data_IF_803013303111
#
_entry.id   IF_803013303111
#
_cell.length_a   1.000
_cell.length_b   1.000
_cell.length_c   1.000
_cell.angle_alpha   90.00
_cell.angle_beta   90.00
_cell.angle_gamma   90.00
#
_symmetry.space_group_name_H-M   'P 1'
#
loop_
_entity.id
_entity.type
_entity.pdbx_description
1 polymer ?
#
# COMPACT_ATOMS: atom_id res chain seq x y z
N UNK A 1 23.08 60.57 -14.29
CA UNK A 1 24.14 59.63 -12.89
C UNK A 1 23.60 58.29 -13.36
N UNK A 2 25.85 57.24 -13.45
CA UNK A 2 25.30 56.10 -13.69
C UNK A 2 25.29 55.25 -12.77
N UNK A 3 24.47 54.36 -13.27
CA UNK A 3 25.01 52.68 -12.67
C UNK A 3 24.97 51.59 -13.79
N UNK A 4 25.99 51.12 -14.15
CA UNK A 4 25.58 49.36 -15.02
C UNK A 4 25.42 48.62 -14.00
N UNK A 5 25.31 47.47 -15.20
CA UNK A 5 24.08 45.81 -14.39
C UNK A 5 24.04 45.34 -15.37
N UNK A 6 25.24 44.57 -16.27
CA UNK A 6 24.82 43.71 -17.46
C UNK A 6 24.62 42.57 -16.12
N UNK A 7 23.72 41.62 -17.04
CA UNK A 7 23.23 40.21 -16.83
C UNK A 7 23.55 39.09 -18.27
N UNK A 8 24.11 38.48 -17.96
CA UNK A 8 24.28 38.05 -20.22
C UNK A 8 24.54 36.25 -19.21
N UNK A 9 23.92 35.73 -20.05
CA UNK A 9 23.62 34.50 -20.75
C UNK A 9 22.74 33.48 -19.40
N UNK A 10 22.27 32.18 -19.56
CA UNK A 10 22.21 31.60 -21.38
C UNK A 10 21.08 31.03 -21.64
N UNK A 11 20.61 30.41 -22.86
CA UNK A 11 19.34 30.16 -23.47
C UNK A 11 20.56 28.72 -23.97
N UNK A 12 19.32 27.72 -23.58
CA UNK A 12 20.06 26.54 -24.08
C UNK A 12 18.63 25.99 -24.47
N UNK A 13 18.90 25.84 -25.82
CA UNK A 13 18.15 25.37 -27.02
C UNK A 13 18.85 23.59 -27.25
N UNK A 14 18.15 22.89 -27.08
CA UNK A 14 18.73 21.16 -27.34
C UNK A 14 17.93 21.44 -28.66
N UNK A 15 18.94 21.15 -29.94
CA UNK A 15 19.08 20.35 -31.14
C UNK A 15 19.42 18.99 -31.16
N UNK A 16 18.50 18.31 -31.52
CA UNK A 16 18.72 16.57 -31.70
C UNK A 16 19.27 16.93 -32.94
N UNK A 17 20.56 16.58 -33.26
CA UNK A 17 21.11 15.60 -34.45
C UNK A 17 21.66 14.48 -34.14
N UNK A 18 21.12 13.74 -35.58
CA UNK A 18 21.36 12.28 -35.36
C UNK A 18 22.88 12.13 -35.81
N UNK A 19 23.85 11.28 -35.25
CA UNK A 19 25.06 10.75 -35.77
C UNK A 19 26.02 10.02 -34.44
N UNK A 20 25.79 8.82 -34.17
CA UNK A 20 27.69 8.10 -34.56
C UNK A 20 27.87 8.35 -32.87
N UNK A 21 28.41 6.53 -32.26
CA UNK A 21 28.35 6.49 -31.49
C UNK A 21 30.13 6.41 -31.31
N UNK A 22 30.35 7.17 -29.98
CA UNK A 22 32.17 7.12 -29.57
C UNK A 22 32.27 6.79 -27.90
N UNK A 23 32.52 5.98 -27.30
CA UNK A 23 33.16 5.85 -26.14
C UNK A 23 33.31 7.21 -24.93
N UNK A 24 32.03 7.46 -24.41
CA UNK A 24 32.51 8.41 -23.18
C UNK A 24 33.56 7.77 -22.52
N UNK A 25 35.00 8.23 -22.68
CA UNK A 25 36.18 7.52 -21.50
C UNK A 25 36.33 9.31 -21.07
N UNK A 26 35.30 8.91 -19.70
CA UNK A 26 35.95 9.77 -18.19
C UNK A 26 37.35 9.72 -18.01
N UNK A 27 38.52 10.35 -18.20
CA UNK A 27 39.49 10.59 -17.62
C UNK A 27 39.64 11.52 -16.47
N UNK A 28 39.32 11.34 -15.59
CA UNK A 28 39.26 12.31 -14.37
C UNK A 28 40.89 12.14 -13.83
N UNK A 29 41.64 13.24 -14.05
CA UNK A 29 42.44 13.96 -13.22
C UNK A 29 42.11 14.40 -11.73
N UNK A 30 43.56 13.69 -10.79
CA UNK A 30 43.16 14.70 -9.80
C UNK A 30 42.41 15.02 -8.52
N UNK A 31 41.99 14.18 -7.40
CA UNK A 31 41.48 14.42 -6.22
C UNK A 31 41.07 15.89 -5.94
N UNK A 32 39.60 15.65 -5.79
CA UNK A 32 38.97 16.39 -4.96
C UNK A 32 38.00 15.25 -3.98
N UNK A 33 38.60 14.27 -3.09
CA UNK A 33 38.36 13.60 -2.07
C UNK A 33 36.87 14.46 -1.54
N UNK A 34 35.47 14.04 -2.12
CA UNK A 34 34.71 14.73 -1.66
C UNK A 34 34.62 13.80 -0.01
N UNK A 35 35.04 14.26 1.00
CA UNK A 35 34.69 13.83 2.56
C UNK A 35 34.01 13.92 2.59
N UNK A 36 32.81 12.53 2.79
CA UNK A 36 31.22 12.25 3.40
C UNK A 36 31.81 12.01 4.13
N UNK A 37 31.99 12.56 5.21
CA UNK A 37 31.87 12.19 6.68
C UNK A 37 30.81 12.43 8.13
N UNK A 38 29.57 13.06 6.82
CA UNK A 38 28.26 13.01 7.79
C UNK A 38 27.28 12.80 7.56
N UNK A 39 27.10 11.89 6.23
CA UNK A 39 26.33 10.67 6.12
C UNK A 39 25.87 9.77 7.28
N UNK A 40 25.18 10.31 8.26
CA UNK A 40 24.89 9.52 9.27
C UNK A 40 24.20 7.87 8.81
N UNK A 41 24.85 7.39 9.68
CA UNK A 41 24.91 5.62 9.40
C UNK A 41 23.23 5.68 8.45
N UNK A 42 23.64 5.34 7.34
CA UNK A 42 22.57 4.50 6.79
C UNK A 42 22.73 3.18 7.13
N UNK A 43 21.99 2.45 7.71
CA UNK A 43 21.24 1.33 8.21
C UNK A 43 21.14 0.73 7.04
N UNK A 44 21.92 -0.52 6.82
CA UNK A 44 21.58 -1.15 4.91
C UNK A 44 20.19 -1.21 5.05
N UNK A 45 19.24 -1.29 4.53
CA UNK A 45 18.43 -1.23 4.25
C UNK A 45 18.21 -2.88 4.06
N UNK A 46 17.13 -4.11 4.59
CA UNK A 46 17.37 -5.25 4.49
C UNK A 46 17.08 -5.55 2.90
N UNK A 47 17.40 -6.04 2.41
CA UNK A 47 16.84 -6.81 0.66
C UNK A 47 15.64 -7.08 1.12
N UNK A 48 14.84 -6.67 0.41
CA UNK A 48 13.03 -6.93 0.17
C UNK A 48 13.57 -8.24 -0.85
N UNK A 49 13.02 -9.25 0.00
CA UNK A 49 12.90 -10.74 -0.46
C UNK A 49 11.69 -10.88 -1.58
N UNK A 50 12.27 -11.11 -2.72
CA UNK A 50 11.42 -11.52 -3.95
C UNK A 50 10.58 -12.60 -3.46
N UNK A 51 8.85 -13.00 -4.21
CA UNK A 51 8.69 -13.97 -4.28
C UNK A 51 9.09 -15.24 -4.96
N UNK A 52 8.80 -16.21 -4.44
CA UNK A 52 9.78 -17.49 -5.01
C UNK A 52 8.53 -18.58 -5.85
N UNK A 53 7.42 -18.29 -5.66
CA UNK A 53 6.11 -19.06 -6.10
C UNK A 53 5.33 -17.88 -6.36
N UNK A 54 4.64 -18.37 -7.21
CA UNK A 54 3.02 -17.51 -7.14
C UNK A 54 1.77 -17.68 -5.94
N UNK A 55 1.12 -16.52 -5.38
CA UNK A 55 0.36 -16.72 -4.76
C UNK A 55 -1.08 -17.33 -5.65
N UNK A 56 -1.70 -18.08 -4.65
CA UNK A 56 -2.88 -18.57 -5.03
C UNK A 56 -3.80 -18.25 -4.22
N UNK A 57 -5.18 -18.49 -4.80
CA UNK A 57 -6.74 -18.48 -3.39
C UNK A 57 -6.43 -19.46 -2.66
N UNK A 58 -7.27 -19.33 -1.23
CA UNK A 58 -6.93 -19.67 -0.15
C UNK A 58 -7.86 -20.90 -0.72
N UNK A 59 -8.34 -22.18 -0.72
CA UNK A 59 -9.33 -23.13 -0.80
C UNK A 59 -10.40 -22.91 0.25
N UNK A 60 -10.16 -22.21 1.66
CA UNK A 60 -11.03 -22.27 2.61
C UNK A 60 -12.40 -21.14 2.55
N UNK A 61 -12.00 -20.26 1.14
CA UNK A 61 -12.47 -19.25 0.74
C UNK A 61 -13.55 -19.59 -0.38
N UNK A 62 -13.56 -20.46 -0.81
CA UNK A 62 -14.15 -20.84 -2.27
C UNK A 62 -15.92 -20.72 -1.69
N UNK A 63 -16.21 -20.88 -0.82
CA UNK A 63 -17.56 -20.26 -0.56
C UNK A 63 -18.11 -19.06 0.13
N UNK A 64 -16.87 -17.87 0.30
CA UNK A 64 -17.03 -16.49 0.56
C UNK A 64 -17.18 -15.65 -0.05
N UNK A 65 -17.65 -15.86 -1.74
CA UNK A 65 -17.88 -14.91 -2.32
C UNK A 65 -19.20 -13.86 -2.22
N UNK A 66 -20.02 -15.35 -2.10
CA UNK A 66 -21.65 -14.89 -1.86
C UNK A 66 -22.14 -14.83 -0.14
N UNK A 67 -21.04 -15.34 0.83
CA UNK A 67 -21.61 -15.75 1.88
C UNK A 67 -22.13 -14.40 2.79
N UNK A 68 -23.15 -14.37 3.58
CA UNK A 68 -23.16 -13.42 4.57
C UNK A 68 -22.77 -13.11 5.36
N UNK A 69 -21.88 -12.02 5.86
CA UNK A 69 -20.66 -11.81 6.84
C UNK A 69 -21.46 -11.63 8.24
N UNK A 70 -20.80 -11.98 9.24
CA UNK A 70 -21.27 -11.66 10.19
C UNK A 70 -20.57 -10.14 11.19
N UNK A 71 -21.34 -9.68 11.97
CA UNK A 71 -20.68 -8.28 12.44
C UNK A 71 -19.20 -8.19 12.97
N UNK A 72 -18.56 -7.84 12.92
CA UNK A 72 -17.15 -7.82 13.55
C UNK A 72 -17.11 -7.72 15.01
N UNK A 73 -16.48 -8.92 15.85
CA UNK A 73 -16.34 -9.20 16.75
C UNK A 73 -15.59 -7.59 17.75
N UNK A 74 -16.09 -7.63 19.29
CA UNK A 74 -16.03 -6.79 19.73
C UNK A 74 -14.08 -6.47 20.50
N UNK A 75 -13.68 -7.99 20.39
CA UNK A 75 -12.27 -8.42 20.82
C UNK A 75 -11.35 -8.57 19.35
N UNK A 76 -11.87 -8.02 18.15
CA UNK A 76 -11.27 -8.28 17.13
C UNK A 76 -9.78 -7.25 17.14
N UNK A 77 -8.21 -8.64 16.89
CA UNK A 77 -7.34 -7.85 17.14
C UNK A 77 -6.46 -8.11 15.83
N UNK A 78 -7.18 -7.83 14.38
CA UNK A 78 -6.90 -7.52 13.14
C UNK A 78 -6.60 -8.78 12.92
N UNK A 79 -7.15 -9.91 13.01
CA UNK A 79 -7.30 -11.42 11.77
C UNK A 79 -8.34 -11.74 11.93
N UNK A 80 -8.99 -11.71 10.48
CA UNK A 80 -9.99 -12.37 9.80
C UNK A 80 -9.44 -13.93 9.51
N UNK A 81 -9.93 -14.68 10.51
CA UNK A 81 -9.62 -16.47 10.03
C UNK A 81 -10.19 -16.86 8.67
N UNK A 82 -9.69 -18.01 8.43
CA UNK A 82 -9.91 -18.68 6.68
C UNK A 82 -11.22 -19.54 7.13
N UNK A 83 -11.93 -19.10 5.84
CA UNK A 83 -13.32 -19.58 6.01
C UNK A 83 -14.07 -18.51 6.78
N UNK A 84 -14.06 -17.72 7.67
CA UNK A 84 -14.84 -16.94 8.59
C UNK A 84 -15.01 -15.54 7.65
N UNK A 85 -16.05 -15.10 7.54
CA UNK A 85 -16.61 -13.34 6.78
C UNK A 85 -16.99 -12.64 7.92
N UNK A 86 -16.29 -11.10 8.40
CA UNK A 86 -17.22 -10.41 9.16
C UNK A 86 -17.02 -8.76 8.36
N UNK A 87 -18.00 -8.17 8.48
CA UNK A 87 -18.96 -6.63 8.50
C UNK A 87 -18.54 -5.97 9.01
N UNK A 88 -18.34 -4.82 8.39
CA UNK A 88 -18.24 -3.74 8.87
C UNK A 88 -19.33 -3.13 9.55
N UNK A 89 -20.70 -3.47 9.04
CA UNK A 89 -21.94 -2.65 9.10
C UNK A 89 -22.43 -2.10 10.49
N UNK A 90 -21.65 -2.40 11.41
CA UNK A 90 -22.10 -1.65 12.43
C UNK A 90 -21.21 -0.31 12.61
N UNK A 91 -20.27 -0.31 12.30
CA UNK A 91 -19.40 0.89 11.78
C UNK A 91 -20.42 2.42 10.62
N UNK A 92 -21.35 1.18 10.07
CA UNK A 92 -22.31 3.05 9.63
C UNK A 92 -23.26 2.94 10.84
N UNK A 93 -23.73 2.43 11.65
CA UNK A 93 -24.70 2.75 12.77
C UNK A 93 -24.20 3.07 13.89
N UNK A 94 -24.18 2.41 14.94
CA UNK A 94 -23.85 2.76 16.42
C UNK A 94 -22.43 3.27 16.97
N UNK A 95 -21.54 2.61 15.75
CA UNK A 95 -19.65 2.70 15.85
C UNK A 95 -19.39 3.26 14.88
N UNK A 96 -20.36 4.57 14.06
CA UNK A 96 -19.86 5.05 13.28
C UNK A 96 -18.58 6.10 13.40
N UNK A 97 -17.79 6.50 12.90
CA UNK A 97 -16.35 7.34 13.26
C UNK A 97 -15.50 6.91 14.46
N UNK A 98 -15.63 5.59 14.74
CA UNK A 98 -14.86 5.05 15.30
C UNK A 98 -13.54 4.59 15.05
N UNK A 99 -12.45 4.97 15.83
CA UNK A 99 -10.66 4.27 15.23
C UNK A 99 -10.67 3.41 15.90
N UNK A 100 -10.30 2.06 14.82
CA UNK A 100 -9.92 0.90 15.53
C UNK A 100 -8.22 0.51 15.18
N UNK A 101 -7.61 1.03 16.65
CA UNK A 101 -5.87 0.51 16.23
C UNK A 101 -5.73 -1.11 16.35
N UNK A 102 -5.08 -1.64 15.63
CA UNK A 102 -4.58 -2.95 15.18
C UNK A 102 -3.19 -2.80 15.36
N UNK A 103 -2.50 -3.06 16.33
CA UNK A 103 -1.39 -3.00 16.88
C UNK A 103 -0.20 -3.54 15.82
N UNK A 104 -0.97 -5.06 15.92
CA UNK A 104 -0.16 -6.22 15.20
C UNK A 104 -0.33 -5.91 13.76
N UNK A 105 -0.70 -5.11 12.85
CA UNK A 105 -1.14 -5.75 11.75
C UNK A 105 -3.18 -5.74 11.37
N UNK A 106 -3.52 -5.65 9.98
CA UNK A 106 -5.00 -6.33 9.85
C UNK A 106 -4.24 -7.52 8.58
N UNK A 107 -4.62 -8.62 8.95
CA UNK A 107 -4.49 -10.15 8.15
C UNK A 107 -5.61 -10.49 8.10
N UNK A 108 -6.04 -9.93 6.71
CA UNK A 108 -7.72 -10.94 6.23
C UNK A 108 -6.61 -12.31 5.43
N UNK A 109 -7.26 -13.22 6.40
CA UNK A 109 -7.29 -14.47 5.70
C UNK A 109 -8.63 -15.00 4.99
N UNK A 110 -9.83 -14.69 5.84
CA UNK A 110 -11.29 -15.03 5.19
C UNK A 110 -11.42 -13.82 4.21
N UNK A 111 -12.79 -13.50 4.88
CA UNK A 111 -13.36 -12.33 3.98
C UNK A 111 -13.49 -10.89 5.14
N UNK A 112 -13.28 -10.04 5.22
CA UNK A 112 -13.54 -8.58 5.11
C UNK A 112 -14.54 -7.21 4.53
N UNK A 113 -15.59 -7.63 5.00
CA UNK A 113 -16.30 -6.58 4.24
C UNK A 113 -17.19 -5.54 4.88
N UNK A 114 -16.58 -4.08 4.08
CA UNK A 114 -17.19 -3.04 4.39
C UNK A 114 -18.26 -2.59 3.57
N UNK A 115 -19.43 -2.80 4.05
CA UNK A 115 -20.68 -2.43 3.09
C UNK A 115 -20.80 -0.73 3.10
N UNK A 116 -22.15 -0.49 2.02
CA UNK A 116 -22.06 0.39 1.83
C UNK A 116 -22.63 1.01 2.73
N UNK A 117 -21.68 3.03 3.32
CA UNK A 117 -22.47 3.46 4.39
C UNK A 117 -21.51 3.18 5.83
N UNK A 118 -20.41 2.19 5.53
CA UNK A 118 -19.33 2.26 6.74
C UNK A 118 -18.75 3.20 6.94
N UNK A 119 -18.46 3.99 8.17
CA UNK A 119 -17.53 4.63 8.52
C UNK A 119 -16.62 4.39 9.13
N UNK A 120 -15.55 4.07 9.12
CA UNK A 120 -14.09 3.79 10.20
C UNK A 120 -12.98 4.02 9.77
N UNK A 121 -12.22 4.77 11.08
CA UNK A 121 -10.73 4.95 10.60
C UNK A 121 -10.03 3.22 11.31
N UNK A 122 -8.90 2.83 10.51
CA UNK A 122 -8.11 1.64 10.87
C UNK A 122 -6.89 2.55 10.71
N UNK A 123 -6.22 2.25 12.23
CA UNK A 123 -4.76 2.77 12.42
C UNK A 123 -4.44 1.46 12.63
N UNK A 124 -3.02 0.83 11.77
CA UNK A 124 -2.66 -0.41 11.72
C UNK A 124 -1.21 -0.51 10.87
N UNK A 125 0.09 -0.94 11.16
CA UNK A 125 1.36 -1.20 10.91
C UNK A 125 1.41 -1.82 9.70
N UNK A 126 0.07 -2.54 9.46
CA UNK A 126 0.06 -3.13 8.25
C UNK A 126 -1.12 -4.10 7.54
N UNK A 127 -1.20 -4.01 6.20
CA UNK A 127 -2.64 -4.58 5.92
C UNK A 127 -2.04 -5.77 4.86
N UNK A 128 -2.61 -7.03 5.11
CA UNK A 128 -2.05 -8.24 4.48
C UNK A 128 -3.60 -8.90 4.16
N UNK A 129 -3.89 -9.40 2.45
CA UNK A 129 -5.05 -9.83 2.22
C UNK A 129 -4.23 -10.78 1.29
N UNK A 130 -5.09 -11.94 2.13
CA UNK A 130 -4.95 -13.38 1.38
C UNK A 130 -6.42 -13.93 1.13
N UNK A 131 -7.06 -13.53 2.49
CA UNK A 131 -8.55 -13.95 1.27
C UNK A 131 -9.36 -13.28 0.56
N UNK A 132 -10.30 -11.98 1.02
CA UNK A 132 -11.41 -11.35 0.50
C UNK A 132 -11.25 -10.04 0.92
N UNK A 133 -10.74 -9.18 0.41
CA UNK A 133 -11.04 -7.58 1.38
C UNK A 133 -12.04 -6.38 0.45
N UNK A 134 -13.24 -6.97 0.75
CA UNK A 134 -14.56 -6.05 0.05
C UNK A 134 -14.94 -4.92 0.39
N UNK A 135 -14.70 -3.33 -0.25
CA UNK A 135 -15.20 -1.81 0.36
C UNK A 135 -16.36 -1.10 -1.05
N UNK A 136 -17.40 -1.27 -0.29
CA UNK A 136 -18.26 -0.91 -1.30
C UNK A 136 -18.63 0.87 -0.76
N UNK A 137 -18.79 2.06 -1.64
CA UNK A 137 -19.67 3.12 -1.14
C UNK A 137 -19.92 3.75 -2.48
N UNK A 138 -21.30 3.56 -2.27
CA UNK A 138 -22.48 4.59 -3.40
C UNK A 138 -22.54 5.75 -3.16
N UNK A 139 -21.90 6.39 -2.49
CA UNK A 139 -21.85 8.20 -2.10
C UNK A 139 -20.90 8.84 -3.16
N UNK A 140 -21.19 10.19 -2.57
CA UNK A 140 -21.13 11.05 -3.45
C UNK A 140 -19.74 11.37 -3.22
N UNK A 141 -18.57 11.96 -4.28
CA UNK A 141 -17.40 11.87 -3.94
C UNK A 141 -17.22 13.67 -3.18
N UNK A 142 -16.87 13.31 -2.04
CA UNK A 142 -16.75 14.79 -1.24
C UNK A 142 -15.59 15.10 -0.45
N UNK A 143 -14.22 14.32 -1.23
CA UNK A 143 -13.45 14.52 -0.77
C UNK A 143 -13.01 13.78 0.35
N UNK A 144 -14.04 13.67 1.28
CA UNK A 144 -13.83 12.95 2.48
C UNK A 144 -13.92 11.38 2.32
N UNK A 145 -13.30 10.90 2.83
CA UNK A 145 -12.99 9.00 2.97
C UNK A 145 -14.40 8.82 4.10
N UNK A 146 -14.75 7.89 3.98
CA UNK A 146 -15.79 7.38 5.24
C UNK A 146 -15.02 6.01 5.79
N UNK A 147 -14.17 5.73 4.82
CA UNK A 147 -13.09 4.06 4.96
C UNK A 147 -11.72 4.71 5.49
N UNK A 148 -10.94 4.60 6.30
CA UNK A 148 -9.69 5.33 6.18
C UNK A 148 -8.67 4.60 6.70
N UNK A 149 -7.85 4.15 6.11
CA UNK A 149 -6.51 3.05 6.38
C UNK A 149 -5.38 4.04 6.68
N UNK A 150 -5.19 4.19 7.88
CA UNK A 150 -4.11 5.03 8.33
C UNK A 150 -2.96 4.03 8.51
N UNK A 151 -1.68 3.81 8.14
CA UNK A 151 -0.63 3.07 8.00
C UNK A 151 0.18 3.59 9.29
N UNK A 152 0.56 2.96 10.46
CA UNK A 152 1.75 3.61 11.18
C UNK A 152 2.70 2.50 11.12
N UNK A 153 4.05 2.88 12.46
CA UNK A 153 4.86 2.06 12.54
C UNK A 153 6.42 2.40 11.20
N UNK A 154 7.30 2.28 12.15
CA UNK A 154 8.26 2.84 10.70
C UNK A 154 9.35 1.33 10.77
N UNK A 155 9.11 0.20 11.56
CA UNK A 155 9.86 -0.69 11.13
C UNK A 155 9.35 -1.76 10.25
N UNK A 156 10.28 -2.63 9.84
CA UNK A 156 10.15 -3.82 9.04
C UNK A 156 8.67 -4.58 9.25
N UNK A 157 7.51 -5.11 8.91
CA UNK A 157 6.96 -6.25 9.06
C UNK A 157 7.20 -7.07 8.08
N UNK A 158 6.92 -8.54 8.65
CA UNK A 158 7.21 -9.74 8.47
C UNK A 158 5.92 -10.27 8.12
N UNK A 159 5.97 -10.36 6.29
CA UNK A 159 4.65 -11.31 6.22
C UNK A 159 4.58 -12.88 6.20
N UNK A 160 3.71 -13.53 6.51
CA UNK A 160 3.68 -14.97 6.65
C UNK A 160 2.29 -15.61 5.42
N UNK A 161 2.78 -16.03 4.88
CA UNK A 161 1.46 -16.66 3.87
C UNK A 161 0.96 -17.78 4.92
N UNK A 162 -0.30 -17.87 4.18
CA UNK A 162 -1.36 -19.48 4.71
C UNK A 162 -1.01 -20.25 3.88
N UNK A 163 -2.11 -21.43 4.23
CA UNK A 163 -2.44 -22.65 3.81
C UNK A 163 -1.87 -23.17 2.65
N UNK A 164 -2.31 -22.73 1.48
CA UNK A 164 -1.15 -23.27 0.16
C UNK A 164 -0.34 -22.61 0.16
N UNK A 165 -0.48 -21.57 0.11
CA UNK A 165 0.89 -20.21 0.15
C UNK A 165 2.25 -20.10 0.75
N UNK A 166 1.65 -20.71 1.80
CA UNK A 166 3.15 -20.94 2.86
C UNK A 166 4.34 -21.00 2.18
N UNK A 167 4.37 -21.73 1.39
CA UNK A 167 5.93 -21.85 0.35
C UNK A 167 6.06 -20.94 -0.11
N UNK A 168 5.43 -19.77 -0.54
CA UNK A 168 5.75 -18.48 -1.24
C UNK A 168 7.32 -17.80 -0.95
N UNK A 169 7.17 -17.48 -0.03
CA UNK A 169 8.34 -16.71 1.25
C UNK A 169 9.76 -18.03 1.44
N UNK A 170 9.83 -19.00 0.94
CA UNK A 170 10.46 -19.92 0.37
C UNK A 170 10.87 -20.48 2.13
N UNK A 171 9.41 -20.44 2.93
CA UNK A 171 9.29 -21.79 3.64
C UNK A 171 8.75 -20.50 5.15
N UNK A 172 9.40 -19.83 4.94
CA UNK A 172 9.12 -18.86 6.13
C UNK A 172 8.56 -17.30 6.08
N UNK A 173 9.00 -16.47 6.93
CA UNK A 173 8.29 -14.52 6.29
C UNK A 173 8.87 -13.94 5.28
N UNK A 174 7.94 -13.44 4.56
CA UNK A 174 8.73 -12.49 3.36
C UNK A 174 8.73 -11.03 4.48
N UNK A 175 9.90 -10.35 4.36
CA UNK A 175 10.19 -9.33 5.06
C UNK A 175 9.51 -7.82 3.63
N UNK A 176 8.31 -7.50 3.75
CA UNK A 176 7.72 -6.93 3.38
C UNK A 176 7.68 -4.23 3.37
N UNK A 177 8.89 -4.95 4.41
CA UNK A 177 9.30 -3.22 4.47
C UNK A 177 8.32 -2.66 6.02
N UNK A 178 8.25 -1.08 6.11
CA UNK A 178 7.44 -0.48 6.68
C UNK A 178 6.64 -0.41 6.11
N UNK A 179 5.05 -0.19 6.67
CA UNK A 179 3.56 0.31 6.42
C UNK A 179 3.60 -0.02 5.28
N UNK A 180 3.54 -2.01 5.20
CA UNK A 180 2.87 -2.24 3.87
C UNK A 180 1.75 -2.98 4.12
N UNK A 181 1.25 -2.52 2.37
CA UNK A 181 -0.23 -3.28 2.14
C UNK A 181 -0.18 -4.28 1.12
N UNK A 182 -0.29 -5.71 1.11
CA UNK A 182 0.17 -6.62 0.50
C UNK A 182 -1.04 -7.40 0.11
N UNK A 183 -1.40 -7.27 -1.08
CA UNK A 183 -2.15 -8.78 -1.42
C UNK A 183 -1.59 -10.08 -2.09
N UNK A 184 -1.66 -11.09 -1.42
CA UNK A 184 -0.83 -12.36 -1.27
C UNK A 184 -2.26 -13.49 -1.43
N UNK A 185 -2.20 -13.45 -2.71
CA UNK A 185 -3.33 -14.52 -3.41
C UNK A 185 -4.46 -14.39 -2.98
N UNK A 186 -5.33 -13.22 -2.30
CA UNK A 186 -6.81 -12.48 -1.98
C UNK A 186 -7.31 -11.59 -3.27
N UNK A 187 -8.25 -11.56 -3.08
CA UNK A 187 -8.90 -10.65 -4.08
C UNK A 187 -8.82 -8.96 -2.76
N UNK A 188 -9.15 -8.15 -3.61
CA UNK A 188 -9.26 -6.79 -3.18
C UNK A 188 -10.56 -6.20 -4.13
N UNK A 189 -11.69 -6.40 -3.58
CA UNK A 189 -12.62 -5.53 -4.51
C UNK A 189 -13.06 -4.32 -3.87
N UNK A 190 -12.36 -3.49 -4.45
CA UNK A 190 -13.36 -1.54 -4.23
C UNK A 190 -14.18 -1.07 -4.92
N UNK A 191 -15.18 -1.15 -4.69
CA UNK A 191 -16.11 0.20 -4.98
C UNK A 191 -16.60 1.52 -4.52
N UNK A 192 -15.64 2.33 -4.80
CA UNK A 192 -15.54 4.17 -4.36
C UNK A 192 -16.44 4.69 -4.86
N UNK A 193 -16.99 4.42 -5.80
CA UNK A 193 -17.93 5.31 -6.66
C UNK A 193 -19.41 5.15 -7.19
N UNK A 194 -20.13 5.83 -7.37
CA UNK A 194 -21.69 5.30 -7.65
C UNK A 194 -21.26 4.97 -9.17
N UNK A 195 -22.43 4.21 -9.91
CA UNK A 195 -22.44 3.98 -11.23
C UNK A 195 -22.30 5.25 -12.22
N UNK A 196 -23.02 6.09 -11.47
CA UNK A 196 -23.10 7.31 -12.46
C UNK A 196 -22.09 8.62 -12.14
N UNK A 197 -21.01 8.28 -11.91
CA UNK A 197 -19.89 9.07 -11.62
C UNK A 197 -19.26 8.93 -12.79
N UNK A 198 -18.76 10.11 -13.87
CA UNK A 198 -17.77 10.27 -14.60
C UNK A 198 -16.43 9.58 -14.20
N UNK A 199 -15.95 8.76 -14.77
CA UNK A 199 -14.89 8.35 -14.74
C UNK A 199 -13.76 9.29 -14.67
N UNK A 200 -13.94 10.41 -15.05
CA UNK A 200 -12.95 11.76 -15.37
C UNK A 200 -13.33 12.56 -14.10
N UNK A 201 -11.90 12.44 -12.89
CA UNK A 201 -11.91 13.71 -12.08
C UNK A 201 -10.79 14.64 -12.34
N UNK A 202 -10.85 16.02 -12.26
CA UNK A 202 -9.80 16.66 -12.45
C UNK A 202 -9.13 16.39 -11.05
N UNK A 203 -7.72 16.46 -11.33
CA UNK A 203 -6.44 16.68 -9.75
C UNK A 203 -6.28 17.81 -9.82
N UNK A 204 -6.63 18.66 -9.03
CA UNK A 204 -6.67 20.07 -8.66
C UNK A 204 -5.24 20.28 -7.79
#
# INVERSE_FOLDING_TARGET
>A
MKLNGALAGALLSFLADAGRVDAVRVRGTKTSAMDISSVGNLEPMEPRQLQTADFGQLTCNAALADAVCTPLPADFAGVVPCGVCYSMSDFGGARAGETLTMASGLNVVGRLDFPDGSKVTIETPSVFVQGILSMSSTRAVTGEPDVRIRMTGDTNVNFTPEGENAGACSGGACNVGPKAFVVAGGQLDINAMPDSCPTWSHIL
#
